data_IF_954453002496
#
_entry.id   IF_954453002496
#
_cell.length_a   1.000
_cell.length_b   1.000
_cell.length_c   1.000
_cell.angle_alpha   90.00
_cell.angle_beta   90.00
_cell.angle_gamma   90.00
#
_symmetry.space_group_name_H-M   'P 1'
#
loop_
_entity.id
_entity.type
_entity.pdbx_description
1 polymer ?
#
# COMPACT_ATOMS: atom_id res chain seq x y z
N UNK A 1 -5.79 -8.74 3.41
CA UNK A 1 -5.39 -8.85 2.12
C UNK A 1 -4.38 -8.05 1.96
N UNK A 2 -4.35 -6.38 2.17
CA UNK A 2 -3.25 -5.63 2.45
C UNK A 2 -1.75 -6.46 2.82
N UNK A 3 -1.93 -6.38 4.50
CA UNK A 3 -1.03 -7.13 4.77
C UNK A 3 -0.24 -8.29 4.21
N UNK A 4 -0.98 -8.93 3.79
CA UNK A 4 -0.37 -10.32 2.78
C UNK A 4 0.24 -9.73 1.68
N UNK A 5 -0.49 -8.84 0.82
CA UNK A 5 0.14 -8.05 -0.38
C UNK A 5 1.25 -7.74 -0.13
N UNK A 6 1.33 -6.65 1.21
CA UNK A 6 2.61 -5.86 1.64
C UNK A 6 3.72 -6.65 2.33
N UNK A 7 3.11 -8.05 2.56
CA UNK A 7 4.67 -8.82 2.83
C UNK A 7 4.29 -8.48 4.50
N UNK A 8 3.48 -7.91 4.98
CA UNK A 8 3.41 -8.09 6.61
C UNK A 8 3.86 -6.37 6.83
N UNK A 9 3.03 -5.60 5.96
CA UNK A 9 3.25 -4.08 6.01
C UNK A 9 2.27 -3.35 7.05
N UNK A 10 2.59 -3.08 8.20
CA UNK A 10 1.93 -1.71 8.53
C UNK A 10 0.72 -1.04 8.21
N UNK A 11 -0.35 -1.41 8.32
CA UNK A 11 -2.03 -0.38 7.48
C UNK A 11 -2.00 0.91 8.07
N UNK A 12 -2.13 1.83 7.13
CA UNK A 12 -2.23 3.25 7.12
C UNK A 12 -0.79 3.69 7.91
N UNK A 13 -0.23 3.65 7.26
CA UNK A 13 1.80 4.42 8.04
C UNK A 13 1.20 5.59 7.87
N UNK A 14 1.82 5.88 9.27
CA UNK A 14 1.98 7.43 9.44
C UNK A 14 0.54 7.90 10.14
N UNK A 15 -0.93 7.63 9.97
CA UNK A 15 -2.01 7.82 11.03
C UNK A 15 -1.89 7.38 12.46
N UNK A 16 -2.14 8.36 13.37
CA UNK A 16 -1.74 8.11 14.39
C UNK A 16 -3.37 6.93 15.30
N UNK A 17 -3.18 6.37 15.94
CA UNK A 17 -4.62 6.16 16.21
C UNK A 17 -5.27 6.86 16.36
N UNK A 18 -5.81 7.72 17.39
CA UNK A 18 -6.26 8.81 17.62
C UNK A 18 -7.22 9.60 16.20
N UNK A 19 -6.14 9.42 15.19
CA UNK A 19 -6.54 10.28 14.35
C UNK A 19 -7.25 9.40 13.17
N UNK A 20 -7.24 8.07 13.72
CA UNK A 20 -7.86 6.91 12.60
C UNK A 20 -9.41 6.78 12.34
N UNK A 21 -10.09 7.27 13.42
CA UNK A 21 -11.64 7.18 12.83
C UNK A 21 -12.12 8.86 12.38
N UNK A 22 -11.26 9.66 12.27
CA UNK A 22 -11.42 10.99 11.30
C UNK A 22 -11.00 10.86 9.98
N UNK A 23 -9.92 9.66 9.81
CA UNK A 23 -9.21 9.90 8.64
C UNK A 23 -10.46 8.44 7.50
N UNK A 24 -11.06 7.66 8.22
CA UNK A 24 -11.94 7.07 7.70
C UNK A 24 -13.44 7.80 7.60
N UNK A 25 -13.84 8.66 8.08
CA UNK A 25 -15.23 9.31 8.40
C UNK A 25 -15.35 10.29 6.81
N UNK A 26 -13.37 10.64 6.40
CA UNK A 26 -13.27 11.10 5.31
C UNK A 26 -13.56 10.66 4.26
N UNK A 27 -13.58 9.55 4.35
CA UNK A 27 -13.55 8.57 3.08
C UNK A 27 -12.25 7.90 2.85
N UNK A 28 -11.09 8.47 3.42
CA UNK A 28 -9.85 7.86 3.13
C UNK A 28 -9.65 6.18 3.26
N UNK A 29 -8.90 5.85 2.56
CA UNK A 29 -8.87 4.33 2.40
C UNK A 29 -7.30 4.21 2.14
N UNK A 30 -6.57 2.70 2.43
CA UNK A 30 -5.08 2.73 1.84
C UNK A 30 -5.00 2.56 0.52
N UNK A 31 -4.05 3.57 -0.19
CA UNK A 31 -3.51 3.35 -1.25
C UNK A 31 -3.45 1.97 -1.85
N UNK A 32 -3.05 1.79 -3.31
CA UNK A 32 -2.98 0.71 -3.69
C UNK A 32 -1.15 0.36 -3.45
N UNK A 33 -1.01 -0.81 -2.91
CA UNK A 33 1.02 -1.03 -2.44
C UNK A 33 1.32 -1.10 -4.22
N UNK A 34 2.48 -0.87 -3.99
CA UNK A 34 3.53 -1.06 -5.54
C UNK A 34 3.55 -2.35 -6.39
N UNK A 35 3.59 -3.39 -5.47
CA UNK A 35 3.31 -4.53 -5.90
C UNK A 35 2.26 -5.00 -5.80
N UNK A 36 0.91 -4.63 -5.82
CA UNK A 36 -0.09 -5.20 -6.17
C UNK A 36 -0.69 -4.96 -7.21
N UNK A 37 -1.27 -5.95 -7.87
CA UNK A 37 -2.12 -5.81 -9.04
C UNK A 37 -3.39 -5.28 -9.15
N UNK A 38 -3.55 -4.45 -10.12
CA UNK A 38 -5.15 -3.49 -9.92
C UNK A 38 -6.42 -4.41 -9.41
N UNK A 39 -6.55 -5.57 -9.80
CA UNK A 39 -7.94 -6.68 -10.10
C UNK A 39 -7.90 -7.19 -8.59
N UNK A 40 -6.12 -6.83 -7.36
CA UNK A 40 -6.39 -7.40 -6.52
C UNK A 40 -6.91 -6.72 -5.30
N UNK A 41 -6.26 -5.09 -6.14
CA UNK A 41 -6.75 -3.82 -5.22
C UNK A 41 -8.28 -3.71 -5.13
N UNK A 42 -8.75 -3.92 -6.16
CA UNK A 42 -10.41 -3.80 -6.33
C UNK A 42 -11.04 -4.69 -5.78
N UNK A 43 -10.79 -5.81 -5.36
CA UNK A 43 -11.37 -6.72 -4.67
C UNK A 43 -10.74 -5.90 -3.07
N UNK A 44 -10.16 -5.24 -2.41
CA UNK A 44 -9.67 -4.53 -1.42
C UNK A 44 -10.46 -3.46 -1.30
N UNK A 45 -10.33 -2.60 -2.27
CA UNK A 45 -11.44 -0.98 -1.72
C UNK A 45 -13.38 -1.91 -2.21
N UNK A 46 -13.39 -2.55 -2.50
CA UNK A 46 -14.77 -3.37 -2.24
C UNK A 46 -15.40 -3.65 -0.98
N UNK A 47 -14.16 -4.11 -0.58
CA UNK A 47 -14.23 -4.92 1.05
C UNK A 47 -14.02 -3.40 1.62
N UNK A 48 -13.39 -2.17 1.76
CA UNK A 48 -13.91 -1.18 2.28
C UNK A 48 -14.57 0.08 2.01
N UNK A 49 -15.74 -0.71 1.22
CA UNK A 49 -17.07 0.42 1.01
C UNK A 49 -17.62 0.53 2.33
N UNK A 50 -17.97 2.16 2.62
CA UNK A 50 -18.29 3.05 3.82
C UNK A 50 -19.72 2.78 3.76
N UNK A 51 -20.48 2.19 3.33
CA UNK A 51 -22.00 1.43 3.24
C UNK A 51 -21.52 -0.38 3.61
N UNK A 52 -21.87 -1.00 4.66
CA UNK A 52 -21.48 -2.44 4.19
C UNK A 52 -22.20 -3.02 3.64
N UNK A 53 -23.38 -2.32 3.16
CA UNK A 53 -24.15 -3.38 2.22
C UNK A 53 -23.98 -3.63 0.92
N UNK A 54 -23.11 -2.77 0.72
CA UNK A 54 -21.70 -2.58 -0.69
C UNK A 54 -20.77 -3.47 -0.53
N UNK A 55 -20.59 -4.01 0.63
CA UNK A 55 -19.58 -4.90 0.26
C UNK A 55 -19.99 -6.04 0.07
N UNK A 56 -18.93 -7.12 -1.06
CA UNK A 56 -19.15 -8.23 -1.55
C UNK A 56 -18.93 -9.46 -0.05
N UNK A 57 -19.84 -10.38 -0.26
CA UNK A 57 -20.02 -11.60 0.82
C UNK A 57 -18.40 -11.83 0.29
N UNK A 58 -18.31 -13.31 1.40
CA UNK A 58 -16.91 -13.98 1.33
C UNK A 58 -16.95 -14.84 0.10
N UNK A 59 -18.40 -15.66 -0.66
CA UNK A 59 -18.31 -16.24 -1.55
C UNK A 59 -18.34 -15.18 -3.11
N UNK A 60 -18.23 -14.25 -2.70
CA UNK A 60 -18.06 -13.53 -3.85
C UNK A 60 -16.39 -13.18 -4.04
N UNK A 61 -16.30 -12.63 -2.55
CA UNK A 61 -14.49 -12.45 -2.48
C UNK A 61 -13.39 -13.72 -3.13
N UNK A 62 -13.95 -15.07 -2.99
CA UNK A 62 -13.25 -16.37 -3.02
C UNK A 62 -13.36 -16.27 -4.52
N UNK A 63 -14.57 -15.66 -5.07
CA UNK A 63 -15.06 -15.85 -6.88
C UNK A 63 -13.74 -15.29 -7.46
N UNK A 64 -13.81 -13.64 -7.46
CA UNK A 64 -12.99 -13.17 -7.39
C UNK A 64 -11.49 -13.44 -7.44
N UNK A 65 -11.15 -13.95 -6.14
CA UNK A 65 -9.56 -14.34 -6.20
C UNK A 65 -9.28 -15.60 -6.99
N UNK A 66 -10.06 -16.33 -6.60
CA UNK A 66 -10.10 -17.94 -7.57
C UNK A 66 -9.86 -17.04 -9.02
N UNK A 67 -10.44 -16.55 -10.06
CA UNK A 67 -10.53 -16.32 -10.94
C UNK A 67 -9.43 -15.10 -11.74
N UNK A 68 -8.60 -14.36 -10.81
CA UNK A 68 -7.84 -14.09 -10.65
C UNK A 68 -6.19 -14.68 -10.32
N UNK A 69 -6.56 -15.73 -9.88
CA UNK A 69 -5.74 -16.66 -9.74
C UNK A 69 -5.81 -17.52 -10.61
N UNK A 70 -6.42 -18.13 -11.77
CA UNK A 70 -6.71 -18.75 -12.69
C UNK A 70 -6.19 -17.86 -14.12
N UNK A 71 -5.86 -16.58 -13.84
CA UNK A 71 -5.25 -15.96 -14.98
C UNK A 71 -3.89 -15.62 -14.97
N UNK A 72 -3.36 -16.05 -13.52
CA UNK A 72 -1.72 -15.27 -13.60
C UNK A 72 -1.37 -16.12 -14.37
N UNK A 73 -0.77 -15.62 -15.12
CA UNK A 73 0.54 -16.33 -15.80
C UNK A 73 1.96 -16.13 -15.54
N UNK A 74 2.74 -16.68 -15.80
CA UNK A 74 4.51 -16.88 -15.78
C UNK A 74 4.65 -15.09 -15.95
N UNK A 75 4.13 -14.61 -17.09
CA UNK A 75 4.69 -13.17 -17.01
C UNK A 75 3.79 -11.99 -16.08
N UNK A 76 1.99 -12.68 -15.51
CA UNK A 76 1.09 -11.78 -14.96
C UNK A 76 1.31 -12.54 -13.58
N UNK A 77 2.77 -12.26 -12.49
CA UNK A 77 2.52 -12.53 -11.24
C UNK A 77 1.43 -11.83 -10.32
N UNK A 78 0.65 -13.20 -9.42
CA UNK A 78 0.07 -12.71 -8.24
C UNK A 78 0.46 -11.45 -7.09
N UNK A 79 2.14 -11.40 -7.56
CA UNK A 79 2.36 -10.30 -6.66
C UNK A 79 3.84 -10.06 -7.52
N UNK A 80 4.13 -8.47 -7.85
CA UNK A 80 5.40 -7.94 -8.18
C UNK A 80 6.08 -7.84 -7.46
N UNK A 81 7.12 -8.37 -6.92
CA UNK A 81 8.27 -8.24 -6.34
C UNK A 81 9.49 -8.44 -7.00
N UNK A 82 10.00 -7.54 -6.76
CA UNK A 82 11.70 -7.12 -6.55
C UNK A 82 12.44 -6.83 -5.68
N UNK A 83 13.07 -8.23 -5.53
CA UNK A 83 13.99 -8.54 -4.54
C UNK A 83 14.99 -7.25 -4.20
N UNK A 84 14.93 -6.07 -4.81
CA UNK A 84 15.72 -5.28 -4.35
C UNK A 84 14.99 -3.86 -3.69
N UNK A 85 14.15 -4.28 -3.54
CA UNK A 85 13.04 -3.17 -3.00
C UNK A 85 12.69 -3.47 -1.98
N UNK A 86 12.58 -3.33 -0.59
CA UNK A 86 12.15 -3.02 0.63
C UNK A 86 10.57 -2.32 0.47
N UNK A 87 9.68 -2.97 0.48
CA UNK A 87 8.06 -3.06 0.05
C UNK A 87 7.55 -2.39 1.16
N UNK A 88 7.53 -2.65 2.72
CA UNK A 88 6.59 -2.42 3.62
C UNK A 88 7.12 -2.75 5.32
N UNK A 89 8.63 -2.84 5.52
CA UNK A 89 9.10 -3.37 6.42
C UNK A 89 8.52 -2.82 7.36
N UNK A 90 8.03 -3.25 8.71
CA UNK A 90 7.80 -2.96 10.34
C UNK A 90 9.12 -2.51 10.61
N UNK A 91 8.97 -1.03 10.99
CA UNK A 91 10.09 -0.95 12.08
C UNK A 91 9.09 -0.98 13.16
N UNK A 92 9.68 -1.93 13.85
CA UNK A 92 9.35 -1.85 15.11
C UNK A 92 10.82 -0.80 15.76
N UNK A 93 9.66 0.46 16.30
CA UNK A 93 10.50 1.26 17.74
C UNK A 93 10.73 0.28 18.63
N UNK A 94 11.56 -0.21 18.73
CA UNK A 94 12.36 -0.94 20.40
C UNK A 94 12.24 0.47 21.39
N UNK A 95 11.21 0.85 21.69
CA UNK A 95 11.02 2.08 22.62
C UNK A 95 11.50 0.98 23.80
N UNK A 96 12.96 0.37 24.11
CA UNK A 96 13.60 0.07 25.05
C UNK A 96 14.97 -0.80 24.77
N UNK A 97 15.80 -0.01 24.59
CA UNK A 97 17.56 -0.44 24.92
C UNK A 97 18.36 0.00 24.43
N UNK A 98 18.93 1.12 24.92
CA UNK A 98 20.23 2.09 24.19
C UNK A 98 20.65 2.60 22.76
N UNK A 99 21.28 3.52 23.46
CA UNK A 99 21.87 4.74 22.34
C UNK A 99 22.74 4.67 21.31
N UNK A 100 22.55 5.15 20.50
CA UNK A 100 23.89 5.21 19.35
C UNK A 100 24.61 4.58 18.51
N UNK A 101 25.29 5.41 17.77
CA UNK A 101 24.68 6.47 16.47
C UNK A 101 24.93 6.29 15.09
N UNK A 102 24.34 6.72 14.16
CA UNK A 102 24.12 7.22 12.48
C UNK A 102 24.38 6.28 11.67
N UNK A 103 23.34 6.47 10.78
CA UNK A 103 23.68 6.87 9.62
C UNK A 103 23.36 7.34 9.07
N UNK A 104 23.14 8.89 8.61
CA UNK A 104 22.61 10.20 8.28
C UNK A 104 22.89 9.33 6.24
N UNK A 105 21.53 9.07 5.27
CA UNK A 105 21.72 9.96 4.05
C UNK A 105 20.06 10.37 3.76
N UNK A 106 20.00 11.56 3.21
CA UNK A 106 19.09 12.37 3.27
C UNK A 106 18.82 11.90 1.30
N UNK A 107 17.65 11.36 0.63
CA UNK A 107 17.08 12.65 -0.27
C UNK A 107 15.53 13.06 0.36
N UNK A 108 15.41 14.47 0.27
CA UNK A 108 14.36 15.50 -0.23
C UNK A 108 14.39 15.46 -1.43
N UNK A 109 13.09 15.39 -2.13
CA UNK A 109 13.17 15.52 -3.62
C UNK A 109 11.99 16.85 -3.55
N UNK A 110 12.31 17.74 -3.51
CA UNK A 110 11.36 19.04 -3.73
C UNK A 110 11.21 18.97 -5.59
N UNK A 111 10.23 18.53 -5.83
CA UNK A 111 9.66 19.19 -7.70
C UNK A 111 9.45 20.96 -7.85
N UNK A 112 10.48 21.33 -7.86
CA UNK A 112 10.32 23.14 -8.14
C UNK A 112 10.17 22.73 -9.75
N UNK A 113 9.00 23.25 -10.80
CA UNK A 113 8.76 23.50 -12.02
C UNK A 113 9.00 24.81 -12.69
N UNK A 114 9.77 25.17 -12.97
CA UNK A 114 10.24 26.27 -13.81
C UNK A 114 11.88 26.98 -14.03
N UNK A 115 11.80 27.34 -15.82
CA UNK A 115 11.73 28.24 -16.50
C UNK A 115 12.44 27.84 -17.91
N UNK A 116 11.79 27.94 -18.67
CA UNK A 116 12.29 29.47 -20.00
C UNK A 116 13.06 28.83 -20.77
N UNK A 117 12.92 28.91 -22.34
CA UNK A 117 13.34 29.20 -23.19
C UNK A 117 14.78 29.35 -23.93
N UNK A 118 15.42 29.17 -25.22
CA UNK A 118 15.60 29.79 -26.20
C UNK A 118 16.54 29.01 -27.27
N UNK A 119 16.68 29.53 -28.75
CA UNK A 119 16.95 29.81 -29.45
C UNK A 119 17.50 28.90 -30.61
N UNK A 120 16.03 29.18 -31.97
CA UNK A 120 17.03 29.64 -33.36
C UNK A 120 15.94 30.58 -34.37
#
# INVERSE_FOLDING_TARGET
>A
MFEIITLGGSPYPGVQPDDMMNHLERGERMERPDNCPEDFYEVMSECWAENPKDRPDFGIIRQKLATQLEQCTEEYSYLKLDSQRDYYNVQYSDESFHSSPASSSLIKKKKNSGRTMTKK
#
